data_IF_048891425956
#
_entry.id   IF_048891425956
#
_cell.length_a   1.000
_cell.length_b   1.000
_cell.length_c   1.000
_cell.angle_alpha   90.00
_cell.angle_beta   90.00
_cell.angle_gamma   90.00
#
_symmetry.space_group_name_H-M   'P 1'
#
loop_
_entity.id
_entity.type
_entity.pdbx_description
1 polymer ?
#
# COMPACT_ATOMS: atom_id res chain seq x y z
N UNK A 1 47.72 21.21 -7.38
CA UNK A 1 47.17 19.88 -7.64
C UNK A 1 45.73 19.94 -7.00
N UNK A 2 44.68 19.65 -7.64
CA UNK A 2 43.15 19.93 -6.52
C UNK A 2 42.94 18.79 -6.69
N UNK A 3 42.57 18.57 -5.65
CA UNK A 3 41.99 17.11 -5.37
C UNK A 3 40.17 16.87 -5.20
N UNK A 4 40.04 15.97 -6.59
CA UNK A 4 38.45 16.01 -6.46
C UNK A 4 37.89 15.42 -5.44
N UNK A 5 36.69 15.66 -4.60
CA UNK A 5 36.12 14.88 -3.59
C UNK A 5 34.74 13.79 -4.83
N UNK A 6 34.77 12.70 -4.51
CA UNK A 6 34.55 11.51 -5.05
C UNK A 6 32.99 10.88 -4.01
N UNK A 7 32.39 11.48 -3.17
CA UNK A 7 31.55 11.38 -2.10
C UNK A 7 30.04 11.71 -2.94
N UNK A 8 29.68 11.98 -3.55
CA UNK A 8 28.42 12.20 -3.70
C UNK A 8 27.25 11.20 -4.49
N UNK A 9 27.47 10.15 -5.42
CA UNK A 9 27.29 9.44 -6.11
C UNK A 9 26.66 8.51 -5.30
N UNK A 10 26.91 7.86 -3.92
CA UNK A 10 26.26 7.09 -3.47
C UNK A 10 25.04 7.43 -3.15
N UNK A 11 24.66 8.65 -2.29
CA UNK A 11 22.95 9.06 -1.66
C UNK A 11 22.15 8.64 -2.82
N UNK A 12 22.65 9.43 -4.06
CA UNK A 12 21.67 9.57 -5.14
C UNK A 12 20.86 8.63 -5.25
N UNK A 13 21.92 7.74 -5.67
CA UNK A 13 21.45 6.23 -5.95
C UNK A 13 20.58 5.07 -4.90
N UNK A 14 20.96 5.50 -3.81
CA UNK A 14 20.08 4.83 -2.33
C UNK A 14 18.99 5.95 -2.42
N UNK A 15 18.80 6.97 -2.57
CA UNK A 15 17.24 8.28 -3.14
C UNK A 15 16.70 7.22 -3.48
N UNK A 16 17.13 7.13 -4.74
CA UNK A 16 16.41 6.87 -6.28
C UNK A 16 15.26 5.23 -5.78
N UNK A 17 16.35 4.52 -5.20
CA UNK A 17 16.42 3.54 -4.68
C UNK A 17 15.45 3.55 -3.63
N UNK A 18 15.20 4.07 -2.67
CA UNK A 18 14.17 4.41 -1.51
C UNK A 18 12.31 4.78 -2.09
N UNK A 19 12.96 5.83 -2.96
CA UNK A 19 11.47 6.63 -3.72
C UNK A 19 10.85 5.02 -4.55
N UNK A 20 11.13 4.20 -5.26
CA UNK A 20 10.86 3.67 -5.90
C UNK A 20 10.50 2.09 -5.06
N UNK A 21 11.38 1.94 -4.33
CA UNK A 21 10.88 0.88 -3.11
C UNK A 21 9.13 1.56 -2.62
N UNK A 22 9.02 2.97 -1.99
CA UNK A 22 8.17 3.47 -1.49
C UNK A 22 6.87 3.44 -2.85
N UNK A 23 7.20 4.18 -3.81
CA UNK A 23 6.06 3.54 -5.16
C UNK A 23 5.27 2.58 -4.86
N UNK A 24 6.36 1.69 -4.80
CA UNK A 24 5.73 -0.05 -4.83
C UNK A 24 5.26 -0.35 -4.05
N UNK A 25 5.77 -0.10 -2.68
CA UNK A 25 4.09 -0.47 -1.22
C UNK A 25 3.45 0.40 -1.84
N UNK A 26 3.09 1.57 -1.87
CA UNK A 26 1.52 2.71 -2.04
C UNK A 26 1.13 1.86 -3.56
N UNK A 27 1.27 1.50 -4.79
CA UNK A 27 0.74 0.98 -5.52
C UNK A 27 0.11 -0.87 -4.86
N UNK A 28 1.09 -1.89 -4.16
CA UNK A 28 0.33 -2.99 -3.71
C UNK A 28 -0.77 -2.77 -2.70
N UNK A 29 -0.92 -1.45 -1.57
CA UNK A 29 -1.61 -0.84 -0.89
C UNK A 29 -3.19 -0.77 -1.69
N UNK A 30 -2.76 -0.25 -2.90
CA UNK A 30 -3.26 0.80 -3.41
C UNK A 30 -4.95 -0.79 -3.92
N UNK A 31 -4.67 -1.64 -4.45
CA UNK A 31 -5.06 -2.85 -4.89
C UNK A 31 -5.90 -3.57 -3.60
N UNK A 32 -5.74 -3.06 -2.16
CA UNK A 32 -6.89 -4.00 -1.26
C UNK A 32 -7.96 -2.76 -1.28
N UNK A 33 -8.15 -1.53 -2.16
CA UNK A 33 -9.13 -0.65 -1.85
C UNK A 33 -10.18 -1.47 -3.30
N UNK A 34 -11.38 -1.54 -2.72
CA UNK A 34 -12.41 -2.09 -3.27
C UNK A 34 -12.94 -1.21 -4.86
N UNK A 35 -12.86 0.48 -4.62
CA UNK A 35 -13.06 0.95 -5.63
C UNK A 35 -11.79 1.07 -6.52
N UNK A 36 -10.89 0.12 -6.87
CA UNK A 36 -10.01 0.09 -7.95
C UNK A 36 -9.86 -1.16 -8.31
N UNK A 37 -10.86 -2.29 -8.00
CA UNK A 37 -11.10 -3.58 -8.16
C UNK A 37 -12.05 -3.95 -9.88
N UNK A 38 -11.75 -4.56 -11.15
CA UNK A 38 -12.05 -4.75 -12.12
C UNK A 38 -13.47 -4.84 -12.03
N UNK A 39 -14.87 -4.71 -12.41
CA UNK A 39 -15.88 -4.66 -12.32
C UNK A 39 -16.36 -4.79 -13.47
N UNK A 40 -17.17 -5.97 -13.83
CA UNK A 40 -18.01 -6.63 -14.84
C UNK A 40 -19.01 -4.78 -15.29
N UNK A 41 -19.52 -5.62 -16.16
CA UNK A 41 -21.09 -4.22 -16.60
C UNK A 41 -21.84 -4.63 -16.33
N UNK A 42 -22.10 -6.12 -15.50
CA UNK A 42 -23.18 -6.71 -14.29
C UNK A 42 -22.61 -6.11 -12.97
N UNK A 43 -21.88 -5.33 -12.84
CA UNK A 43 -21.43 -4.90 -11.19
C UNK A 43 -20.66 -6.19 -10.24
N UNK A 44 -20.12 -7.26 -11.05
CA UNK A 44 -19.43 -8.37 -10.55
C UNK A 44 -17.77 -8.54 -10.70
N UNK A 45 -16.81 -9.29 -10.16
CA UNK A 45 -15.60 -9.18 -9.75
C UNK A 45 -15.39 -9.52 -11.36
N UNK A 46 -14.76 -8.74 -12.44
CA UNK A 46 -14.10 -9.88 -13.54
C UNK A 46 -13.17 -10.55 -13.45
N UNK A 47 -12.42 -9.62 -12.72
CA UNK A 47 -10.95 -10.72 -12.33
C UNK A 47 -10.34 -11.18 -11.10
N UNK A 48 -11.03 -12.44 -10.21
CA UNK A 48 -10.60 -12.39 -9.01
C UNK A 48 -9.17 -12.37 -8.84
N UNK A 49 -8.28 -12.42 -9.69
CA UNK A 49 -7.09 -13.00 -9.15
C UNK A 49 -6.30 -11.80 -9.14
N UNK A 50 -7.21 -10.70 -9.72
CA UNK A 50 -6.82 -9.18 -9.54
C UNK A 50 -6.01 -8.47 -8.24
N UNK A 51 -5.25 -8.47 -8.27
CA UNK A 51 -4.52 -7.85 -7.11
C UNK A 51 -3.71 -8.75 -6.14
N UNK A 52 -3.73 -10.22 -6.45
CA UNK A 52 -3.08 -11.47 -5.64
C UNK A 52 -1.38 -11.23 -5.71
N UNK A 53 -0.74 -10.75 -6.43
CA UNK A 53 0.68 -10.75 -6.88
C UNK A 53 0.63 -9.24 -5.76
N UNK A 54 0.22 -8.11 -5.46
CA UNK A 54 0.50 -6.65 -4.88
C UNK A 54 0.49 -7.73 -3.19
N UNK A 55 -0.91 -8.35 -2.87
CA UNK A 55 -0.94 -8.87 -1.99
C UNK A 55 0.28 -9.73 -1.37
N UNK A 56 0.49 -10.54 -2.02
CA UNK A 56 1.65 -11.43 -1.75
C UNK A 56 2.80 -10.77 -1.58
N UNK A 57 3.31 -9.82 -2.18
CA UNK A 57 4.69 -8.82 -1.67
C UNK A 57 4.15 -7.61 -0.36
N UNK A 58 3.05 -7.79 -0.16
CA UNK A 58 2.42 -7.21 1.05
C UNK A 58 2.60 -8.57 2.08
N UNK A 59 2.04 -9.33 2.08
CA UNK A 59 2.50 -10.67 2.79
C UNK A 59 4.13 -10.73 3.19
N UNK A 60 4.83 -10.60 1.91
CA UNK A 60 6.42 -10.82 1.97
C UNK A 60 6.62 -9.41 3.17
N UNK A 61 6.31 -8.55 3.02
CA UNK A 61 7.03 -7.31 3.33
C UNK A 61 6.58 -7.47 4.99
N UNK A 62 5.22 -7.42 5.13
CA UNK A 62 4.91 -7.46 6.81
C UNK A 62 4.79 -9.25 7.55
N UNK A 63 5.58 -9.54 6.45
CA UNK A 63 6.02 -11.17 7.09
C UNK A 63 4.17 -11.76 7.83
N UNK A 64 3.51 -11.80 7.19
CA UNK A 64 2.26 -12.43 7.02
C UNK A 64 1.91 -13.49 5.90
N UNK A 65 1.06 -14.37 6.90
CA UNK A 65 1.27 -16.11 6.17
C UNK A 65 -0.25 -15.67 4.57
N UNK A 66 1.00 -15.44 3.55
CA UNK A 66 0.35 -15.76 1.99
C UNK A 66 -0.87 -16.44 1.93
N UNK A 67 -1.00 -17.47 1.97
CA UNK A 67 -1.97 -18.59 1.45
C UNK A 67 -3.17 -18.19 2.20
N UNK A 68 -3.68 -17.65 3.11
CA UNK A 68 -4.60 -17.40 4.18
C UNK A 68 -5.02 -16.22 3.51
N UNK A 69 -3.74 -15.39 3.32
CA UNK A 69 -4.50 -14.04 3.42
C UNK A 69 -4.96 -13.76 1.87
N UNK A 70 -4.43 -14.28 1.02
CA UNK A 70 -4.91 -14.43 -0.58
C UNK A 70 -5.94 -15.04 -0.73
N UNK A 71 -6.61 -16.12 -0.22
CA UNK A 71 -7.99 -17.02 -0.05
C UNK A 71 -8.55 -15.97 0.16
N UNK A 72 -8.68 -15.35 1.88
CA UNK A 72 -9.30 -14.88 2.25
C UNK A 72 -9.57 -13.53 1.52
N UNK A 73 -8.71 -12.90 0.90
CA UNK A 73 -8.76 -11.83 -0.03
C UNK A 73 -9.70 -11.69 -1.30
N UNK A 74 -9.67 -13.14 -1.96
CA UNK A 74 -10.60 -13.73 -2.88
C UNK A 74 -12.02 -13.55 -2.56
N UNK A 75 -12.15 -13.79 -1.45
CA UNK A 75 -13.58 -14.28 -0.66
C UNK A 75 -13.91 -12.80 -0.39
N UNK A 76 -13.51 -11.64 -0.06
CA UNK A 76 -13.49 -10.49 0.43
C UNK A 76 -13.68 -9.81 -0.75
N UNK A 77 -13.49 -9.61 -1.91
CA UNK A 77 -13.81 -9.47 -3.28
C UNK A 77 -14.79 -9.84 -3.89
N UNK A 78 -15.25 -11.22 -3.55
CA UNK A 78 -16.67 -11.82 -4.14
C UNK A 78 -17.83 -11.23 -3.54
N UNK A 79 -17.49 -10.42 -1.97
CA UNK A 79 -18.64 -9.48 -1.83
C UNK A 79 -18.06 -8.15 -1.61
N UNK A 80 -17.49 -7.62 -2.81
CA UNK A 80 -17.19 -6.27 -3.60
C UNK A 80 -16.93 -5.69 -2.08
N UNK A 81 -16.30 -6.38 -1.21
CA UNK A 81 -15.36 -5.08 0.28
C UNK A 81 -17.10 -4.93 1.04
N UNK A 82 -18.10 -5.36 0.99
CA UNK A 82 -19.48 -4.85 1.50
C UNK A 82 -19.61 -5.83 3.13
N UNK A 83 -19.08 -7.06 2.98
CA UNK A 83 -19.09 -7.70 4.10
C UNK A 83 -17.48 -7.50 5.24
N UNK A 84 -17.89 -7.93 6.23
CA UNK A 84 -16.57 -7.74 7.59
C UNK A 84 -15.63 -8.47 6.95
N UNK A 85 -14.06 -7.60 7.11
CA UNK A 85 -12.68 -7.68 6.55
C UNK A 85 -12.53 -9.33 7.36
N UNK A 86 -12.32 -10.46 6.38
CA UNK A 86 -12.17 -11.68 6.97
C UNK A 86 -10.58 -11.62 7.73
N UNK A 87 -10.45 -12.85 9.10
CA UNK A 87 -9.97 -12.90 10.08
C UNK A 87 -8.58 -12.84 9.69
N UNK A 88 -7.81 -13.76 8.28
CA UNK A 88 -6.60 -13.95 8.48
C UNK A 88 -6.46 -12.76 7.28
N UNK A 89 -7.10 -11.83 6.90
CA UNK A 89 -7.35 -10.56 6.06
C UNK A 89 -7.09 -9.35 7.03
N UNK A 90 -7.26 -9.42 8.32
CA UNK A 90 -7.32 -8.38 9.38
C UNK A 90 -5.84 -8.02 9.57
N UNK A 91 -5.29 -9.11 9.78
CA UNK A 91 -3.45 -8.44 10.05
C UNK A 91 -3.05 -7.85 9.14
N UNK A 92 -3.20 -7.80 7.45
CA UNK A 92 -2.50 -6.74 6.85
C UNK A 92 -3.44 -5.73 7.16
N UNK A 93 -4.03 -5.41 6.86
CA UNK A 93 -5.13 -4.26 7.13
C UNK A 93 -4.59 -3.62 8.31
N UNK A 94 -4.36 -4.07 10.10
CA UNK A 94 -3.36 -3.71 10.99
C UNK A 94 -1.98 -3.10 10.75
N UNK A 95 -1.39 -4.36 9.81
CA UNK A 95 0.25 -3.63 9.74
C UNK A 95 -0.20 -2.33 8.67
N UNK A 96 -0.95 -2.22 8.05
CA UNK A 96 -0.69 -0.66 6.78
C UNK A 96 -1.39 0.52 7.49
N UNK A 97 -2.33 -0.29 8.70
CA UNK A 97 -2.41 1.39 9.53
C UNK A 97 -1.38 1.88 10.23
N UNK A 98 -0.41 0.96 10.74
CA UNK A 98 0.70 1.67 11.35
C UNK A 98 1.52 2.17 10.80
N UNK A 99 1.77 2.03 9.40
CA UNK A 99 2.35 2.90 8.29
C UNK A 99 2.34 4.34 8.88
N UNK A 100 3.32 5.01 9.25
CA UNK A 100 2.95 6.52 9.31
C UNK A 100 3.32 7.25 8.26
N UNK A 101 2.73 8.83 8.24
CA UNK A 101 2.74 9.37 7.06
C UNK A 101 3.27 10.61 7.80
N UNK A 102 4.60 11.29 7.12
CA UNK A 102 4.57 12.54 7.90
C UNK A 102 4.33 13.69 7.04
N UNK A 103 4.11 14.36 8.16
CA UNK A 103 3.44 15.76 7.92
C UNK A 103 3.99 16.34 6.58
N UNK A 104 5.48 16.20 6.51
CA UNK A 104 6.40 17.13 5.32
C UNK A 104 6.29 16.31 4.26
N UNK A 105 5.68 15.74 3.84
CA UNK A 105 5.21 14.39 2.85
C UNK A 105 3.73 14.98 2.22
N UNK A 106 2.92 15.40 3.21
CA UNK A 106 1.54 16.29 2.36
C UNK A 106 1.77 17.70 2.16
N UNK A 107 2.82 18.60 2.38
CA UNK A 107 3.27 19.81 1.62
C UNK A 107 3.68 19.77 0.48
N UNK A 108 5.35 18.61 0.70
CA UNK A 108 5.84 19.39 -0.58
C UNK A 108 5.42 18.63 -2.21
N UNK A 109 4.43 17.95 -2.05
CA UNK A 109 4.17 16.89 -2.95
C UNK A 109 3.05 17.39 -2.75
N UNK A 110 2.05 17.59 -3.82
CA UNK A 110 0.81 17.01 -4.49
C UNK A 110 0.50 15.60 -4.69
N UNK A 111 0.99 14.76 -3.65
CA UNK A 111 1.11 12.88 -3.71
C UNK A 111 -0.27 12.72 -4.08
N UNK A 112 -0.68 12.52 -5.53
CA UNK A 112 -1.55 12.47 -5.74
C UNK A 112 -2.42 10.88 -5.17
N UNK A 113 -2.34 10.57 -4.36
CA UNK A 113 -2.90 9.39 -3.41
C UNK A 113 -4.43 9.95 -3.23
N UNK A 114 -5.34 10.31 -4.24
CA UNK A 114 -6.36 10.75 -4.39
C UNK A 114 -7.54 10.28 -2.54
N UNK A 115 -6.81 9.18 -2.14
CA UNK A 115 -7.24 8.18 -0.65
C UNK A 115 -5.92 7.44 -0.46
N UNK A 116 -5.25 7.95 0.93
CA UNK A 116 -4.44 7.24 1.53
C UNK A 116 -5.28 6.12 2.37
N UNK A 117 -6.71 5.97 1.98
CA UNK A 117 -7.43 5.64 3.03
C UNK A 117 -8.95 7.32 2.98
N UNK A 118 -7.88 7.99 2.61
CA UNK A 118 -8.50 9.62 2.76
C UNK A 118 -7.69 10.63 3.90
N UNK A 119 -6.49 10.54 3.46
CA UNK A 119 -5.51 11.21 4.58
C UNK A 119 -5.05 10.99 6.02
N UNK A 120 -5.52 9.84 6.58
CA UNK A 120 -5.63 8.78 7.82
C UNK A 120 -6.45 9.98 8.71
N UNK A 121 -7.56 10.72 8.37
CA UNK A 121 -8.28 12.00 8.91
C UNK A 121 -7.30 13.00 9.78
N UNK A 122 -6.74 14.06 8.46
CA UNK A 122 -6.62 15.09 8.42
C UNK A 122 -5.74 15.28 10.19
N UNK A 123 -4.08 14.82 10.08
CA UNK A 123 -3.37 15.70 11.25
C UNK A 123 -3.67 15.18 12.68
N UNK A 124 -3.12 14.06 13.44
CA UNK A 124 -2.13 14.71 14.13
C UNK A 124 -3.55 14.99 15.42
N UNK A 125 -4.74 14.13 15.57
CA UNK A 125 -5.15 14.09 17.23
C UNK A 125 -4.56 13.53 17.95
N UNK A 126 -3.17 14.14 18.56
CA UNK A 126 -2.40 13.68 19.36
C UNK A 126 -3.08 13.19 20.57
N UNK A 127 -2.26 11.61 21.49
CA UNK A 127 -1.70 12.16 23.10
C UNK A 127 -3.23 10.72 23.68
N UNK A 128 -2.81 9.82 23.60
CA UNK A 128 -3.06 8.98 24.82
C UNK A 128 -4.52 8.22 24.61
#
# INVERSE_FOLDING_TARGET
MTSSSSNVSRNEKNRQDNDKTFKNLLDNIEKLNPKNWPLSNDGQIDKIQFGDYNIRNLCQQFQIDEKSTIQSFRIYKMDLGKKEIPEDLKPLYKSIATIPVSTSECERNHVTTKNFFKYKNCCCSFIY
#
